data_IF_775974339181
#
_entry.id   IF_775974339181
#
_cell.length_a   1.000
_cell.length_b   1.000
_cell.length_c   1.000
_cell.angle_alpha   90.00
_cell.angle_beta   90.00
_cell.angle_gamma   90.00
#
_symmetry.space_group_name_H-M   'P 1'
#
loop_
_entity.id
_entity.type
_entity.pdbx_description
1 polymer ?
#
# COMPACT_ATOMS: atom_id res chain seq x y z
N UNK A 1 -66.50 28.51 43.53
CA UNK A 1 -65.59 28.23 43.61
C UNK A 1 -64.92 28.06 42.55
N UNK A 2 -63.79 28.33 42.29
CA UNK A 2 -63.24 28.57 40.83
C UNK A 2 -62.78 26.75 40.37
N UNK A 3 -63.37 26.39 39.41
CA UNK A 3 -62.89 24.82 38.97
C UNK A 3 -61.63 25.02 37.57
N UNK A 4 -60.34 24.70 38.43
CA UNK A 4 -59.29 25.10 37.28
C UNK A 4 -58.78 23.55 36.60
N UNK A 5 -59.42 23.42 35.26
CA UNK A 5 -58.86 22.70 34.13
C UNK A 5 -57.49 22.16 34.39
N UNK A 6 -56.59 21.54 34.42
CA UNK A 6 -55.41 20.63 33.85
C UNK A 6 -55.33 20.30 32.56
N UNK A 7 -54.70 20.87 32.15
CA UNK A 7 -54.27 20.77 30.86
C UNK A 7 -53.27 19.48 30.81
N UNK A 8 -52.96 18.88 29.34
CA UNK A 8 -52.46 17.29 29.52
C UNK A 8 -50.96 17.88 28.73
N UNK A 9 -50.25 17.11 29.39
CA UNK A 9 -48.75 17.51 28.39
C UNK A 9 -48.64 17.27 27.06
N UNK A 10 -48.24 18.09 26.41
CA UNK A 10 -47.52 17.90 24.75
C UNK A 10 -46.52 16.81 24.75
N UNK A 11 -46.45 15.48 24.70
CA UNK A 11 -45.12 14.48 24.42
C UNK A 11 -44.99 15.12 23.25
N UNK A 12 -43.22 16.05 23.06
CA UNK A 12 -42.98 15.86 22.12
C UNK A 12 -41.71 15.05 21.47
N UNK A 13 -42.53 14.02 20.09
CA UNK A 13 -41.98 13.18 19.67
C UNK A 13 -40.73 13.93 18.90
N UNK A 14 -39.43 13.60 19.47
CA UNK A 14 -37.99 13.97 18.76
C UNK A 14 -37.95 13.28 18.03
N UNK A 15 -37.63 13.51 16.11
CA UNK A 15 -37.61 12.50 15.02
C UNK A 15 -36.46 12.33 15.00
N UNK A 16 -34.98 11.82 16.21
CA UNK A 16 -34.21 11.95 15.30
C UNK A 16 -34.00 11.45 13.84
N UNK A 17 -33.86 12.66 12.50
CA UNK A 17 -34.11 11.67 11.00
C UNK A 17 -32.37 11.95 11.32
N UNK A 18 -31.62 10.88 12.21
CA UNK A 18 -30.15 10.59 11.67
C UNK A 18 -29.59 10.65 10.77
N UNK A 19 -29.80 11.87 9.81
CA UNK A 19 -28.68 11.89 8.30
C UNK A 19 -27.25 10.41 8.25
N UNK A 20 -27.69 9.70 7.96
CA UNK A 20 -26.40 8.41 7.66
C UNK A 20 -26.10 9.60 6.37
N UNK A 21 -24.98 10.63 6.56
CA UNK A 21 -24.14 10.28 5.50
C UNK A 21 -23.33 9.33 5.43
N UNK A 22 -23.20 9.10 4.27
CA UNK A 22 -22.35 8.10 3.87
C UNK A 22 -21.01 8.81 3.74
N UNK A 23 -20.18 8.12 4.93
CA UNK A 23 -18.58 8.38 4.33
C UNK A 23 -18.39 8.28 3.09
N UNK A 24 -18.21 9.87 2.99
CA UNK A 24 -17.19 9.75 1.14
C UNK A 24 -15.74 9.81 1.30
N UNK A 25 -15.84 8.59 1.90
CA UNK A 25 -14.13 8.18 1.29
C UNK A 25 -13.95 8.61 -0.12
N UNK A 26 -13.20 9.26 -0.17
CA UNK A 26 -12.51 9.64 -1.36
C UNK A 26 -11.99 8.58 -2.04
N UNK A 27 -12.91 7.90 -2.73
CA UNK A 27 -12.91 6.73 -3.93
C UNK A 27 -11.42 7.19 -5.05
N UNK A 28 -10.91 6.23 -5.17
CA UNK A 28 -9.97 6.35 -6.44
C UNK A 28 -10.50 6.97 -7.87
N UNK A 29 -10.90 7.87 -7.63
CA UNK A 29 -12.10 8.37 -9.04
C UNK A 29 -11.25 7.91 -10.51
N UNK A 30 -12.21 7.03 -11.27
CA UNK A 30 -11.91 7.14 -12.79
C UNK A 30 -11.36 7.89 -13.52
N UNK A 31 -10.12 8.53 -14.19
CA UNK A 31 -10.57 9.32 -15.23
C UNK A 31 -11.14 9.05 -16.33
N UNK A 32 -11.40 10.37 -16.91
CA UNK A 32 -12.12 10.03 -18.23
C UNK A 32 -11.30 9.68 -19.53
N UNK A 33 -10.30 9.81 -19.37
CA UNK A 33 -9.65 8.91 -20.84
C UNK A 33 -9.05 7.52 -20.10
N UNK A 34 -9.53 6.79 -20.18
CA UNK A 34 -9.02 5.24 -19.96
C UNK A 34 -9.33 4.38 -21.38
N UNK A 35 -8.47 3.50 -21.69
CA UNK A 35 -8.99 2.36 -22.11
C UNK A 35 -9.87 0.91 -21.96
N UNK A 36 -10.61 0.71 -23.12
CA UNK A 36 -11.36 -0.46 -22.65
C UNK A 36 -10.91 -1.66 -22.87
N UNK A 37 -10.75 -2.59 -22.09
CA UNK A 37 -9.81 -3.77 -22.11
C UNK A 37 -10.11 -5.16 -21.61
N UNK A 38 -9.85 -6.25 -22.15
CA UNK A 38 -10.55 -7.61 -21.67
C UNK A 38 -9.22 -8.57 -21.43
N UNK A 39 -9.51 -9.19 -19.93
CA UNK A 39 -8.12 -10.00 -18.98
C UNK A 39 -8.71 -11.46 -19.78
N UNK A 40 -7.53 -11.72 -20.51
CA UNK A 40 -7.56 -13.18 -20.30
C UNK A 40 -6.87 -13.81 -19.09
N UNK A 41 -5.46 -13.73 -18.56
CA UNK A 41 -5.62 -14.44 -17.28
C UNK A 41 -5.06 -13.56 -16.28
N UNK A 42 -5.18 -13.94 -15.15
CA UNK A 42 -4.60 -13.68 -13.43
C UNK A 42 -3.44 -14.29 -13.18
N UNK A 43 -1.95 -13.98 -13.55
CA UNK A 43 -1.05 -14.54 -12.94
C UNK A 43 -1.30 -14.78 -11.07
N UNK A 44 -1.40 -13.33 -10.61
CA UNK A 44 -0.97 -13.00 -9.28
C UNK A 44 -1.87 -11.93 -8.86
N UNK A 45 -2.40 -11.46 -7.59
CA UNK A 45 -2.61 -10.90 -6.89
C UNK A 45 -2.50 -9.47 -7.50
N UNK A 46 -1.70 -8.99 -8.46
CA UNK A 46 -1.38 -7.69 -8.61
C UNK A 46 -1.05 -8.09 -10.78
N UNK A 47 -0.85 -8.82 -11.62
CA UNK A 47 -0.34 -9.32 -12.69
C UNK A 47 -1.50 -9.69 -13.57
N UNK A 48 -1.97 -9.42 -14.65
CA UNK A 48 -2.30 -9.61 -15.37
C UNK A 48 -1.80 -10.03 -16.97
N UNK A 49 -2.68 -10.72 -17.30
CA UNK A 49 -2.06 -10.68 -19.05
C UNK A 49 -3.62 -10.80 -19.75
N UNK A 50 -3.67 -9.40 -20.68
CA UNK A 50 -4.99 -8.93 -21.71
C UNK A 50 -5.08 -9.94 -22.60
N UNK A 51 -6.31 -10.03 -23.39
CA UNK A 51 -6.59 -10.86 -24.72
C UNK A 51 -5.90 -10.44 -25.91
N UNK A 52 -5.41 -9.05 -26.01
CA UNK A 52 -4.28 -8.45 -26.80
C UNK A 52 -2.66 -8.86 -26.60
N UNK A 53 -2.07 -9.55 -25.47
CA UNK A 53 -1.12 -10.47 -24.65
C UNK A 53 -0.48 -9.20 -24.39
N UNK A 54 -0.48 -7.97 -24.05
CA UNK A 54 0.17 -7.12 -23.15
C UNK A 54 -0.25 -7.88 -21.60
N UNK A 55 0.85 -7.68 -20.92
CA UNK A 55 1.21 -8.15 -19.15
C UNK A 55 0.97 -6.79 -18.51
N UNK A 56 -0.24 -6.91 -17.73
CA UNK A 56 0.14 -5.66 -17.21
C UNK A 56 0.29 -5.66 -15.41
N UNK A 57 1.33 -4.88 -15.10
CA UNK A 57 0.98 -4.93 -13.81
C UNK A 57 0.51 -4.00 -12.95
N UNK A 58 -0.18 -4.15 -12.10
CA UNK A 58 -1.03 -3.22 -11.36
C UNK A 58 0.13 -2.04 -10.61
N UNK A 59 -0.41 -0.58 -10.87
CA UNK A 59 0.46 0.06 -10.03
C UNK A 59 -0.24 0.41 -8.94
N UNK A 60 0.67 0.63 -7.83
CA UNK A 60 0.04 1.02 -6.35
C UNK A 60 -0.11 -0.28 -5.12
N UNK A 61 -0.01 -1.58 -6.01
CA UNK A 61 -0.38 -2.40 -4.78
C UNK A 61 1.24 -3.44 -5.48
N UNK A 62 1.58 -3.84 -4.17
CA UNK A 62 2.25 -5.14 -3.74
C UNK A 62 1.81 -5.99 -2.82
N UNK A 63 0.57 -7.38 -3.81
CA UNK A 63 0.30 -8.50 -3.22
C UNK A 63 1.06 -9.62 -2.82
N UNK A 64 0.73 -10.59 -1.86
CA UNK A 64 1.38 -11.57 -1.54
C UNK A 64 1.88 -12.48 -3.04
N UNK A 65 3.07 -13.12 -3.14
CA UNK A 65 3.69 -13.36 -4.16
C UNK A 65 3.17 -15.21 -4.03
N UNK A 66 2.22 -15.36 -5.48
CA UNK A 66 2.23 -17.07 -5.94
C UNK A 66 3.33 -18.28 -5.60
N UNK A 67 3.44 -19.13 -5.83
CA UNK A 67 3.77 -20.38 -5.81
C UNK A 67 4.99 -20.54 -7.01
N UNK A 68 6.23 -20.72 -6.54
CA UNK A 68 7.22 -20.76 -8.15
C UNK A 68 7.90 -21.91 -8.02
N UNK A 69 8.49 -22.16 -9.15
CA UNK A 69 9.57 -23.41 -8.94
C UNK A 69 10.44 -23.23 -7.67
N UNK A 70 10.05 -24.02 -6.98
CA UNK A 70 10.92 -23.98 -5.68
C UNK A 70 10.90 -23.06 -4.56
N UNK A 71 9.87 -22.04 -4.44
CA UNK A 71 9.10 -21.22 -4.27
C UNK A 71 7.91 -21.26 -3.16
N UNK A 72 7.70 -21.53 -2.24
CA UNK A 72 6.24 -21.81 -1.83
C UNK A 72 5.53 -20.35 -2.13
N UNK A 73 3.89 -20.40 -2.11
CA UNK A 73 2.90 -19.38 -1.69
C UNK A 73 3.18 -18.17 -0.41
N UNK A 74 3.35 -17.29 -0.92
CA UNK A 74 3.07 -16.07 0.48
C UNK A 74 2.05 -16.46 1.02
N UNK A 75 1.84 -15.96 2.39
CA UNK A 75 0.45 -16.20 2.62
C UNK A 75 -0.72 -15.34 1.79
N UNK A 76 -1.73 -15.63 1.90
CA UNK A 76 -2.64 -15.11 1.33
C UNK A 76 -2.67 -14.61 -0.23
N UNK A 77 -1.79 -15.29 -0.86
CA UNK A 77 -1.42 -15.30 -2.30
C UNK A 77 -2.38 -15.60 -3.12
N UNK A 78 -2.84 -16.65 -2.85
CA UNK A 78 -4.25 -17.65 -3.69
C UNK A 78 -5.32 -17.08 -3.13
N UNK A 79 -5.61 -15.89 -2.32
CA UNK A 79 -6.69 -15.47 -2.10
C UNK A 79 -6.36 -14.23 -2.35
N UNK A 80 -5.49 -13.45 -2.62
CA UNK A 80 -5.66 -12.22 -3.34
C UNK A 80 -5.69 -12.42 -5.00
N UNK A 81 -5.19 -13.53 -5.32
CA UNK A 81 -5.35 -13.63 -6.58
C UNK A 81 -6.63 -14.24 -7.01
N UNK A 82 -7.49 -14.87 -6.73
CA UNK A 82 -8.59 -15.64 -6.26
C UNK A 82 -9.80 -14.48 -6.58
N UNK A 83 -9.24 -13.22 -6.09
CA UNK A 83 -9.84 -11.93 -5.55
C UNK A 83 -10.10 -11.33 -6.72
N UNK A 84 -9.00 -11.18 -7.37
CA UNK A 84 -8.51 -10.45 -8.44
C UNK A 84 -9.04 -11.13 -9.74
N UNK A 85 -9.34 -12.37 -9.81
CA UNK A 85 -9.76 -13.21 -10.82
C UNK A 85 -11.70 -12.76 -10.65
N UNK A 86 -11.99 -12.82 -9.28
CA UNK A 86 -13.23 -12.77 -9.11
C UNK A 86 -14.06 -11.11 -9.60
N UNK A 87 -12.72 -10.17 -9.33
CA UNK A 87 -13.23 -8.42 -9.26
C UNK A 87 -13.32 -8.58 -10.88
N UNK A 88 -12.63 -9.09 -11.54
CA UNK A 88 -12.44 -9.39 -13.13
C UNK A 88 -13.07 -9.51 -14.16
N UNK A 89 -14.08 -10.85 -13.56
CA UNK A 89 -14.82 -11.72 -13.52
C UNK A 89 -15.96 -11.61 -14.41
N UNK A 90 -16.53 -10.71 -15.62
CA UNK A 90 -17.33 -10.31 -15.98
C UNK A 90 -17.98 -8.84 -16.24
N UNK A 91 -16.55 -8.22 -15.54
CA UNK A 91 -17.08 -6.57 -15.30
C UNK A 91 -16.45 -5.51 -16.48
N UNK A 92 -16.56 -4.68 -16.49
CA UNK A 92 -16.67 -3.36 -17.72
C UNK A 92 -14.92 -3.15 -17.27
N UNK A 93 -14.07 -3.85 -17.95
CA UNK A 93 -12.32 -3.48 -17.37
C UNK A 93 -11.87 -2.22 -18.40
N UNK A 94 -11.51 -1.13 -17.34
CA UNK A 94 -10.72 0.12 -17.66
C UNK A 94 -9.38 0.12 -17.93
N UNK A 95 -8.38 0.29 -18.49
CA UNK A 95 -6.79 0.64 -18.16
C UNK A 95 -6.44 2.30 -18.41
N UNK A 96 -6.04 2.45 -17.75
CA UNK A 96 -5.53 3.81 -17.87
C UNK A 96 -3.61 3.55 -17.46
N UNK A 97 -2.73 3.57 -18.40
CA UNK A 97 -1.14 3.80 -18.63
C UNK A 97 -0.72 4.45 -17.34
N UNK A 98 0.35 3.83 -16.70
CA UNK A 98 0.98 4.46 -15.96
C UNK A 98 1.85 5.55 -16.77
N UNK A 99 2.41 7.28 -15.57
CA UNK A 99 3.33 7.59 -16.24
C UNK A 99 4.82 7.38 -16.67
N UNK A 100 5.19 6.42 -16.10
CA UNK A 100 6.32 5.53 -16.33
C UNK A 100 5.17 4.26 -17.24
N UNK A 101 5.81 3.66 -18.32
CA UNK A 101 4.81 3.02 -19.02
C UNK A 101 5.38 1.66 -18.62
N UNK A 102 6.74 1.02 -18.42
CA UNK A 102 7.37 -0.30 -18.36
C UNK A 102 7.74 -0.56 -16.86
N UNK A 103 8.09 -1.91 -16.58
CA UNK A 103 9.28 -2.05 -15.03
C UNK A 103 10.24 -2.51 -16.44
N UNK A 104 11.24 -2.98 -15.24
CA UNK A 104 12.28 -3.57 -14.91
C UNK A 104 12.41 -4.83 -15.85
N UNK A 105 10.82 -5.59 -16.34
CA UNK A 105 10.98 -6.86 -16.17
C UNK A 105 9.98 -6.92 -18.12
N UNK A 106 9.61 -5.43 -18.40
CA UNK A 106 9.05 -5.32 -19.55
C UNK A 106 7.68 -5.44 -19.23
N UNK A 107 7.04 -5.87 -18.40
CA UNK A 107 5.54 -5.85 -17.84
C UNK A 107 5.04 -4.06 -18.43
N UNK A 108 3.88 -4.11 -18.71
CA UNK A 108 2.95 -2.44 -18.88
C UNK A 108 2.75 -2.38 -17.34
N UNK A 109 3.24 -1.14 -17.10
CA UNK A 109 2.73 -0.48 -16.01
C UNK A 109 1.12 0.16 -15.82
N UNK A 110 -0.22 -0.21 -15.21
CA UNK A 110 -1.32 0.39 -15.47
C UNK A 110 -2.04 0.54 -13.87
N UNK A 111 -2.77 1.08 -14.33
CA UNK A 111 -4.00 1.12 -13.50
C UNK A 111 -4.87 0.27 -13.86
N UNK A 112 -5.95 -0.47 -13.23
CA UNK A 112 -6.97 -1.48 -13.95
C UNK A 112 -8.31 -1.07 -12.93
N UNK A 113 -9.33 -0.66 -13.70
CA UNK A 113 -10.46 -0.27 -12.79
C UNK A 113 -11.36 -1.54 -13.70
N UNK A 114 -12.52 -1.80 -12.98
CA UNK A 114 -13.37 -3.01 -13.05
C UNK A 114 -14.54 -1.98 -12.65
N UNK A 115 -16.03 -1.55 -13.32
CA UNK A 115 -17.19 -1.18 -13.21
C UNK A 115 -16.68 0.51 -12.66
N UNK A 116 -15.33 0.96 -12.84
CA UNK A 116 -15.41 2.21 -12.78
C UNK A 116 -14.89 2.59 -11.45
N UNK A 117 -14.29 1.25 -10.80
CA UNK A 117 -13.93 1.15 -9.29
C UNK A 117 -12.27 0.82 -9.30
N UNK A 118 -11.35 0.92 -8.76
CA UNK A 118 -10.06 1.07 -9.10
C UNK A 118 -9.66 -0.36 -8.47
N UNK A 119 -8.85 -1.15 -8.79
CA UNK A 119 -8.98 -2.64 -8.76
C UNK A 119 -8.01 -2.65 -7.48
N UNK A 120 -6.78 -2.21 -7.72
CA UNK A 120 -5.77 -1.65 -6.68
C UNK A 120 -6.24 -1.42 -5.35
N UNK A 121 -7.14 -0.48 -5.11
CA UNK A 121 -8.06 -0.20 -3.91
C UNK A 121 -8.89 -1.31 -3.46
N UNK A 122 -9.68 -2.09 -4.17
CA UNK A 122 -10.03 -3.19 -3.59
C UNK A 122 -9.22 -4.13 -3.00
N UNK A 123 -8.66 -4.75 -3.48
CA UNK A 123 -7.75 -5.46 -3.05
C UNK A 123 -6.80 -5.23 -1.97
N UNK A 124 -5.93 -4.03 -1.40
CA UNK A 124 -5.70 -3.15 -0.78
C UNK A 124 -6.90 -3.01 0.18
N UNK A 125 -8.05 -2.31 0.25
CA UNK A 125 -9.31 -2.17 1.30
C UNK A 125 -9.55 -3.54 1.75
N UNK A 126 -9.51 -4.96 0.87
CA UNK A 126 -9.89 -6.25 1.59
C UNK A 126 -8.80 -6.49 2.53
N UNK A 127 -7.64 -5.76 2.52
CA UNK A 127 -6.13 -6.61 3.09
C UNK A 127 -5.77 -7.87 2.26
N UNK A 128 -5.28 -7.17 1.02
CA UNK A 128 -5.01 -8.37 -0.08
C UNK A 128 -3.58 -8.10 -0.54
N UNK A 129 -2.99 -6.69 -0.39
CA UNK A 129 -2.17 -6.39 -0.51
C UNK A 129 -1.80 -4.88 0.24
N UNK A 130 -0.37 -4.61 0.03
CA UNK A 130 -0.17 -3.40 0.42
C UNK A 130 -0.04 -2.22 -0.49
N UNK A 131 -0.29 -1.11 -0.42
CA UNK A 131 0.37 0.33 -1.18
C UNK A 131 1.57 0.54 -1.35
N UNK A 132 2.13 0.53 -2.29
CA UNK A 132 3.40 0.99 -2.81
C UNK A 132 3.48 2.42 -3.31
N UNK A 133 4.02 3.50 -2.99
CA UNK A 133 4.89 4.48 -4.05
C UNK A 133 6.22 3.75 -4.81
N UNK A 134 5.71 4.25 -5.94
CA UNK A 134 7.06 3.83 -6.57
C UNK A 134 7.29 4.97 -7.71
N UNK A 135 7.60 6.35 -7.25
CA UNK A 135 7.62 7.01 -8.67
C UNK A 135 7.54 7.06 -10.28
N UNK A 136 7.79 8.05 -11.25
CA UNK A 136 6.64 8.89 -11.47
C UNK A 136 5.21 8.18 -10.92
N UNK A 137 5.20 7.12 -10.96
CA UNK A 137 3.36 6.46 -10.82
C UNK A 137 2.57 6.65 -9.39
N UNK A 138 1.93 7.45 -8.62
CA UNK A 138 1.72 8.18 -7.70
C UNK A 138 0.39 8.57 -7.60
N UNK A 139 0.01 8.43 -8.99
CA UNK A 139 -1.48 9.43 -9.01
C UNK A 139 -2.73 8.70 -7.50
N UNK A 140 -2.40 7.67 -7.29
CA UNK A 140 -3.86 7.41 -6.72
C UNK A 140 -3.07 6.99 -5.18
N UNK A 141 -2.12 7.42 -4.74
CA UNK A 141 -1.51 7.00 -3.39
C UNK A 141 -2.13 7.46 -2.26
N UNK A 142 -2.51 8.75 -2.43
CA UNK A 142 -3.75 8.95 -1.28
C UNK A 142 -4.78 8.22 -0.88
N UNK A 143 -6.02 7.80 -2.09
CA UNK A 143 -6.66 6.90 -1.72
C UNK A 143 -6.34 5.33 -1.32
N UNK A 144 -5.16 4.95 -1.91
CA UNK A 144 -4.53 3.43 -1.66
C UNK A 144 -3.80 4.07 -0.11
N UNK A 145 -3.45 4.80 0.15
CA UNK A 145 -3.26 4.88 1.63
C UNK A 145 -4.73 4.56 2.89
N UNK A 146 -5.54 5.45 2.17
CA UNK A 146 -6.99 5.73 3.29
C UNK A 146 -7.51 3.79 2.91
N UNK A 147 -8.02 2.73 1.65
CA UNK A 147 -8.10 1.88 1.78
C UNK A 147 -7.02 1.26 2.23
N UNK A 148 -5.32 0.76 2.94
CA UNK A 148 -4.90 0.38 3.61
C UNK A 148 -4.99 0.27 5.01
N UNK A 149 -5.75 2.32 5.57
CA UNK A 149 -5.83 2.22 7.04
C UNK A 149 -7.32 1.71 7.05
N UNK A 150 -8.35 1.52 6.41
CA UNK A 150 -9.41 1.09 6.42
C UNK A 150 -9.25 -0.59 6.55
N UNK A 151 -8.02 -1.21 6.06
CA UNK A 151 -7.69 -2.61 5.79
C UNK A 151 -7.07 -2.97 8.04
N UNK A 152 -6.60 -1.90 7.86
CA UNK A 152 -5.78 -2.04 9.24
C UNK A 152 -6.42 -2.14 10.48
N UNK A 153 -7.88 -1.25 10.33
CA UNK A 153 -8.47 -1.05 11.12
C UNK A 153 -9.52 -2.56 11.41
N UNK A 154 -9.90 -2.82 10.18
CA UNK A 154 -10.54 -4.77 10.16
C UNK A 154 -9.81 -5.56 10.76
N UNK A 155 -8.65 -5.60 10.45
CA UNK A 155 -7.44 -6.25 11.63
C UNK A 155 -7.19 -7.97 10.80
N UNK A 156 -7.70 -7.73 9.24
CA UNK A 156 -8.25 -9.52 8.55
C UNK A 156 -7.03 -9.30 7.16
N UNK A 157 -7.12 -10.45 6.78
CA UNK A 157 -5.87 -11.03 5.65
C UNK A 157 -4.52 -10.52 6.28
N UNK A 158 -3.48 -9.77 5.62
CA UNK A 158 -2.05 -9.17 5.87
C UNK A 158 -2.07 -8.68 6.83
N UNK A 159 -3.20 -8.01 7.66
CA UNK A 159 -3.31 -7.03 9.12
C UNK A 159 -4.03 -7.92 10.23
N UNK A 160 -4.02 -9.01 10.04
CA UNK A 160 -4.62 -10.04 10.91
C UNK A 160 -3.04 -10.30 11.89
N UNK A 161 -2.12 -10.06 11.82
CA UNK A 161 -0.74 -9.76 12.57
C UNK A 161 -0.09 -8.97 12.65
N UNK A 162 0.82 -8.30 13.49
CA UNK A 162 1.02 -6.82 13.88
C UNK A 162 2.43 -6.50 12.80
N UNK A 163 2.68 -5.74 12.48
CA UNK A 163 3.89 -5.28 11.74
C UNK A 163 5.19 -5.69 12.23
N UNK A 164 5.82 -6.57 11.35
CA UNK A 164 7.18 -6.97 12.64
C UNK A 164 8.09 -5.73 12.43
N UNK A 165 8.75 -6.30 13.82
CA UNK A 165 9.86 -5.56 14.31
C UNK A 165 11.42 -5.74 13.28
N UNK A 166 11.96 -4.84 12.99
CA UNK A 166 13.03 -5.09 12.22
C UNK A 166 13.82 -5.97 12.84
N UNK A 167 13.88 -6.47 14.42
CA UNK A 167 14.86 -6.89 14.82
C UNK A 167 14.66 -8.49 14.74
N UNK A 168 13.79 -8.81 14.34
CA UNK A 168 12.70 -9.97 13.56
C UNK A 168 13.40 -10.67 12.49
N UNK A 169 13.88 -9.73 11.54
CA UNK A 169 14.69 -10.15 10.23
C UNK A 169 16.00 -11.22 10.33
N UNK A 170 15.31 -12.41 9.29
CA UNK A 170 16.42 -13.24 9.81
C UNK A 170 17.18 -13.41 8.32
N UNK A 171 18.68 -14.00 8.80
CA UNK A 171 19.53 -14.20 7.58
C UNK A 171 19.16 -14.35 6.38
N UNK A 172 19.38 -13.66 5.38
CA UNK A 172 19.43 -13.51 3.87
C UNK A 172 17.84 -13.42 3.71
N UNK A 173 16.85 -13.14 4.34
CA UNK A 173 15.73 -12.59 4.16
C UNK A 173 15.71 -11.21 2.92
N UNK A 174 14.79 -11.16 2.22
CA UNK A 174 14.63 -9.98 0.81
C UNK A 174 13.34 -10.16 0.62
N UNK A 175 12.73 -9.15 -0.49
CA UNK A 175 11.64 -8.89 -1.01
C UNK A 175 11.33 -7.56 -0.28
N UNK A 176 9.86 -7.24 -0.77
CA UNK A 176 9.25 -6.10 0.29
C UNK A 176 8.76 -6.70 1.60
N UNK A 177 8.81 -5.71 2.45
CA UNK A 177 8.69 -6.05 3.92
C UNK A 177 7.91 -4.61 4.23
N UNK A 178 7.28 -4.48 5.46
CA UNK A 178 6.52 -3.70 6.22
C UNK A 178 7.15 -3.83 7.26
N UNK A 179 8.57 -2.88 8.19
CA UNK A 179 8.54 -3.41 9.67
C UNK A 179 8.64 -1.53 10.06
N UNK A 180 8.42 -2.32 11.26
CA UNK A 180 8.62 -1.32 12.70
C UNK A 180 10.54 -1.13 13.26
N UNK A 181 10.60 0.02 13.58
CA UNK A 181 12.19 -0.34 14.24
C UNK A 181 12.74 1.55 15.11
N UNK A 182 13.11 1.89 15.91
CA UNK A 182 13.86 2.89 16.34
C UNK A 182 14.92 3.22 15.04
N UNK A 183 14.75 4.77 15.16
CA UNK A 183 16.08 5.08 14.12
C UNK A 183 17.61 5.77 15.04
N UNK A 184 18.08 4.58 15.02
CA UNK A 184 19.45 4.66 15.91
C UNK A 184 20.74 5.78 15.24
N UNK A 185 20.63 6.06 13.88
CA UNK A 185 21.11 6.89 13.35
C UNK A 185 20.82 7.63 12.31
N UNK A 186 20.64 8.78 11.86
CA UNK A 186 20.68 9.42 11.17
C UNK A 186 21.88 10.32 10.12
N UNK A 187 22.30 9.68 9.31
CA UNK A 187 23.55 10.03 8.49
C UNK A 187 23.91 10.99 7.13
N UNK A 188 23.92 12.19 7.02
CA UNK A 188 24.60 12.42 5.86
C UNK A 188 25.35 12.29 5.12
N UNK A 189 25.28 12.07 3.75
CA UNK A 189 25.98 11.60 2.74
C UNK A 189 26.05 12.71 1.50
N UNK A 190 26.90 12.53 0.56
CA UNK A 190 27.12 13.11 -0.41
C UNK A 190 25.73 13.24 -1.20
N UNK A 191 25.32 11.97 -1.40
CA UNK A 191 24.01 11.67 -2.40
C UNK A 191 22.52 11.45 -1.75
N UNK A 192 22.61 11.88 -0.43
CA UNK A 192 21.30 11.99 0.28
C UNK A 192 21.61 11.89 1.72
N UNK A 193 20.93 10.80 2.51
CA UNK A 193 21.19 10.34 3.93
C UNK A 193 20.96 8.79 3.72
N UNK A 194 21.48 8.09 5.10
CA UNK A 194 21.53 6.98 5.25
C UNK A 194 20.44 6.93 7.35
N UNK A 195 19.28 6.25 7.55
CA UNK A 195 19.06 6.12 8.50
C UNK A 195 19.32 4.51 8.74
N UNK A 196 19.83 4.39 9.85
CA UNK A 196 20.09 3.08 10.49
C UNK A 196 19.19 3.25 11.54
N UNK A 197 18.02 1.76 11.10
CA UNK A 197 16.98 1.83 11.94
C UNK A 197 17.54 0.35 12.43
N UNK A 198 17.90 0.68 14.31
CA UNK A 198 18.48 -0.12 15.51
C UNK A 198 19.82 -0.76 14.61
N UNK A 199 20.51 -1.44 14.66
CA UNK A 199 21.57 -2.41 14.30
C UNK A 199 21.40 -3.14 13.19
N UNK A 200 20.32 -3.25 12.02
CA UNK A 200 19.60 -4.08 11.35
C UNK A 200 19.81 -3.63 9.82
N UNK A 201 18.95 -2.69 9.50
CA UNK A 201 18.62 -1.80 8.59
C UNK A 201 18.97 -0.71 8.31
N UNK A 202 20.10 -0.46 7.15
CA UNK A 202 20.18 1.06 6.55
C UNK A 202 19.10 0.74 5.41
N UNK A 203 18.59 2.22 5.29
CA UNK A 203 18.12 3.02 4.93
C UNK A 203 18.50 4.31 4.18
N UNK A 204 18.40 4.04 2.47
CA UNK A 204 19.01 5.25 1.45
C UNK A 204 17.71 5.84 1.24
N UNK A 205 17.81 7.24 1.32
CA UNK A 205 17.09 8.64 0.45
C UNK A 205 17.82 9.07 -0.49
N UNK A 206 17.33 9.29 -0.92
CA UNK A 206 18.60 10.13 -2.32
C UNK A 206 17.98 11.66 -1.99
N UNK A 207 19.25 12.51 -2.46
CA UNK A 207 19.02 13.81 -2.14
C UNK A 207 17.73 14.24 -2.79
N UNK A 208 17.00 14.14 -3.67
CA UNK A 208 16.18 14.38 -4.18
C UNK A 208 14.68 14.06 -3.60
N UNK A 209 14.54 12.69 -3.29
CA UNK A 209 14.00 12.00 -2.56
C UNK A 209 13.80 12.70 -0.93
N UNK A 210 14.75 13.55 -0.27
CA UNK A 210 14.60 14.12 1.07
C UNK A 210 14.09 15.39 1.13
N UNK A 211 14.02 15.66 0.00
CA UNK A 211 13.04 17.18 -0.54
C UNK A 211 11.94 16.81 -0.48
N UNK A 212 11.41 16.14 -0.86
CA UNK A 212 9.53 15.52 -0.54
C UNK A 212 9.25 15.38 0.64
N UNK A 213 9.73 15.11 1.97
CA UNK A 213 9.72 15.19 3.19
C UNK A 213 9.21 16.37 4.27
N UNK A 214 8.00 16.25 4.52
CA UNK A 214 7.30 17.83 5.12
C UNK A 214 8.47 18.07 6.19
N UNK A 215 9.20 17.28 6.80
CA UNK A 215 10.21 17.38 8.30
C UNK A 215 11.63 16.81 7.74
N UNK A 216 12.43 17.46 8.43
CA UNK A 216 13.76 16.97 8.04
C UNK A 216 14.16 15.65 9.25
N UNK A 217 15.03 15.03 8.40
CA UNK A 217 15.34 13.90 8.49
C UNK A 217 16.18 13.81 9.66
N UNK A 218 16.52 14.54 9.99
CA UNK A 218 17.82 14.34 11.57
C UNK A 218 16.50 14.27 12.69
N UNK A 219 15.48 14.98 12.38
CA UNK A 219 14.27 14.85 13.45
C UNK A 219 14.02 13.51 14.15
N UNK A 220 14.13 12.47 13.05
CA UNK A 220 13.86 11.14 13.16
C UNK A 220 14.56 10.42 13.94
N UNK A 221 15.96 10.77 14.83
CA UNK A 221 16.81 10.45 15.16
C UNK A 221 16.21 10.16 16.67
N UNK A 222 15.99 8.80 17.04
CA UNK A 222 15.46 8.45 18.43
C UNK A 222 14.04 7.87 18.24
N UNK A 223 13.36 8.47 17.33
CA UNK A 223 11.77 8.33 17.23
C UNK A 223 12.08 6.86 16.51
N UNK A 224 10.81 6.16 16.77
CA UNK A 224 10.35 4.75 16.42
C UNK A 224 9.55 5.01 15.17
N UNK A 225 9.86 4.31 13.72
CA UNK A 225 9.26 4.56 12.61
C UNK A 225 8.29 3.01 11.88
N UNK A 226 7.52 3.46 11.50
CA UNK A 226 7.00 2.56 10.60
C UNK A 226 7.99 2.61 8.86
N UNK A 227 8.29 1.58 8.12
CA UNK A 227 9.36 1.74 6.98
C UNK A 227 8.64 0.57 6.26
N UNK A 228 8.33 0.65 4.56
CA UNK A 228 8.19 -0.39 3.97
C UNK A 228 9.04 -0.34 2.57
N UNK A 229 8.87 -1.24 2.30
CA UNK A 229 9.92 -1.65 0.81
C UNK A 229 10.46 -2.99 0.16
N UNK A 230 11.12 -2.58 -0.57
CA UNK A 230 12.17 -3.88 -0.63
C UNK A 230 13.28 -3.67 0.27
N UNK A 231 13.95 -4.66 1.36
CA UNK A 231 15.01 -5.31 1.54
C UNK A 231 15.88 -6.29 0.83
N UNK A 232 16.89 -6.03 0.79
CA UNK A 232 18.01 -6.73 0.05
C UNK A 232 19.39 -6.99 1.61
N UNK A 233 19.42 -8.17 1.49
CA UNK A 233 20.32 -8.49 2.02
C UNK A 233 21.87 -8.10 2.06
N UNK A 234 23.40 -7.37 2.65
CA UNK A 234 24.02 -6.83 2.41
C UNK A 234 24.79 -8.87 1.17
N UNK A 235 25.64 -8.05 0.31
CA UNK A 235 26.51 -9.21 -0.52
C UNK A 235 27.63 -9.60 0.38
N UNK A 236 27.91 -10.49 0.38
CA UNK A 236 29.31 -11.49 1.27
C UNK A 236 30.47 -10.25 1.02
N UNK A 237 30.79 -10.12 0.03
CA UNK A 237 31.69 -8.95 -0.37
C UNK A 237 31.83 -7.77 0.43
N UNK A 238 30.29 -7.03 0.85
CA UNK A 238 30.54 -5.82 1.49
C UNK A 238 31.31 -6.07 2.93
N UNK A 239 32.03 -5.05 3.52
CA UNK A 239 32.42 -4.78 4.83
C UNK A 239 31.43 -5.28 5.89
N UNK A 240 32.24 -5.99 6.81
CA UNK A 240 31.61 -6.42 8.54
C UNK A 240 30.75 -5.08 8.72
N UNK A 241 31.00 -3.89 8.74
CA UNK A 241 30.91 -2.72 9.67
C UNK A 241 29.38 -2.37 8.65
N UNK A 242 28.91 -2.89 7.92
CA UNK A 242 27.93 -2.41 7.39
C UNK A 242 26.46 -3.44 7.55
N UNK A 243 25.82 -2.55 7.72
CA UNK A 243 24.49 -3.36 7.83
C UNK A 243 24.08 -4.78 7.37
N UNK A 244 23.45 -5.77 8.10
CA UNK A 244 23.13 -6.66 7.39
C UNK A 244 21.89 -6.49 6.58
N UNK A 245 20.95 -5.94 5.97
CA UNK A 245 20.20 -5.20 5.43
C UNK A 245 20.08 -3.96 4.94
N UNK A 246 19.18 -3.44 3.57
CA UNK A 246 19.78 -2.05 2.92
C UNK A 246 17.86 -1.96 2.48
N UNK A 247 17.13 -0.97 2.39
CA UNK A 247 16.41 -0.38 1.85
C UNK A 247 16.34 0.70 1.10
N UNK A 248 15.36 1.16 -0.06
CA UNK A 248 15.75 2.63 -0.89
C UNK A 248 14.33 2.75 -0.67
N UNK A 249 14.20 4.44 0.12
CA UNK A 249 13.16 4.83 -0.11
C UNK A 249 13.30 5.84 -1.50
N UNK A 250 11.81 5.53 -2.25
CA UNK A 250 12.09 6.55 -2.83
C UNK A 250 10.68 7.73 -3.11
N UNK A 251 9.87 7.71 -1.79
CA UNK A 251 8.58 8.16 -1.70
C UNK A 251 8.49 8.47 -0.41
N UNK A 252 8.16 9.54 0.46
CA UNK A 252 7.71 9.77 1.75
C UNK A 252 7.13 9.03 2.08
N UNK A 253 5.79 8.31 1.81
CA UNK A 253 4.76 7.74 2.03
C UNK A 253 5.55 6.06 2.21
N UNK A 254 6.82 5.66 2.07
CA UNK A 254 7.39 4.72 2.69
C UNK A 254 7.58 5.00 4.04
N UNK A 255 7.32 5.73 4.55
CA UNK A 255 8.02 6.36 5.86
C UNK A 255 6.74 6.63 6.78
N UNK A 256 6.23 5.97 8.31
CA UNK A 256 5.73 6.43 9.17
C UNK A 256 6.06 7.00 10.25
N UNK A 257 5.59 7.75 10.86
CA UNK A 257 6.23 7.89 12.72
C UNK A 257 4.91 7.63 13.39
#
# INVERSE_FOLDING_TARGET
MRILKKAPPLWGAFLFTGLWIPNLYAACSMPSSVQRVQVAHVYDGDTVRLTDGRRIRLIGINTPETEKEGIPAEPYAKEAKSRLEGILAGADIKLLPGRQSYDRYKRKLAYLFADGALVSEMLIEEGLGHYVAIPPNTRFLGCLSDAEAIARKKGEALWSEPVRDVAALHSGESGFRLLRGRVAAVKTIKTGYILEIESQLAIKISKETSLLFDQSLEKLLGREVEVRGWIRPKSAKTPKHYLPWFMQLTHPAQLRI
#
